data_IF_396260008155
#
_entry.id   IF_396260008155
#
_cell.length_a   1.000
_cell.length_b   1.000
_cell.length_c   1.000
_cell.angle_alpha   90.00
_cell.angle_beta   90.00
_cell.angle_gamma   90.00
#
_symmetry.space_group_name_H-M   'P 1'
#
loop_
_entity.id
_entity.type
_entity.pdbx_description
1 polymer ?
#
# COMPACT_ATOMS: atom_id res chain seq x y z
N UNK A 1 -4.57 0.84 -16.74
CA UNK A 1 -5.48 0.98 -15.58
C UNK A 1 -6.67 1.73 -16.02
N UNK A 2 -7.65 1.53 -16.14
CA UNK A 2 -8.55 2.04 -16.30
C UNK A 2 -9.60 2.63 -15.28
N UNK A 3 -9.15 4.21 -15.09
CA UNK A 3 -9.53 4.79 -13.98
C UNK A 3 -11.22 4.76 -13.58
N UNK A 4 -11.40 3.88 -12.54
CA UNK A 4 -12.98 3.46 -12.52
C UNK A 4 -13.89 4.76 -11.81
N UNK A 5 -14.59 4.61 -12.07
CA UNK A 5 -15.88 5.41 -11.06
C UNK A 5 -15.83 5.14 -9.67
N UNK A 6 -15.48 3.94 -9.20
CA UNK A 6 -15.44 3.74 -7.52
C UNK A 6 -13.92 4.26 -7.35
N UNK A 7 -13.24 4.50 -8.28
CA UNK A 7 -11.84 5.13 -7.97
C UNK A 7 -12.09 6.81 -7.64
N UNK A 8 -13.20 6.83 -8.56
CA UNK A 8 -13.19 8.66 -8.26
C UNK A 8 -13.64 8.89 -6.60
N UNK A 9 -15.08 7.93 -6.71
CA UNK A 9 -15.74 8.07 -5.21
C UNK A 9 -14.70 7.87 -4.28
N UNK A 10 -14.05 6.60 -4.39
CA UNK A 10 -13.03 6.63 -3.40
C UNK A 10 -12.19 7.64 -2.57
N UNK A 11 -11.66 8.20 -3.44
CA UNK A 11 -10.27 9.90 -4.24
C UNK A 11 -11.30 10.58 -3.29
N UNK A 12 -12.33 10.73 -3.50
CA UNK A 12 -13.31 12.17 -3.64
C UNK A 12 -13.53 11.96 -1.69
N UNK A 13 -13.90 10.98 -1.28
CA UNK A 13 -14.27 10.58 0.20
C UNK A 13 -12.83 10.92 0.98
N UNK A 14 -11.89 10.35 0.13
CA UNK A 14 -10.67 10.47 1.42
C UNK A 14 -9.96 12.32 0.81
N UNK A 15 -10.37 12.93 0.09
CA UNK A 15 -10.20 14.28 0.12
C UNK A 15 -10.65 14.90 1.16
N UNK A 16 -12.48 14.15 0.77
CA UNK A 16 -13.18 15.08 1.89
C UNK A 16 -12.95 14.89 3.45
N UNK A 17 -12.47 13.38 3.95
CA UNK A 17 -11.85 12.88 5.05
C UNK A 17 -10.65 14.01 5.60
N UNK A 18 -9.84 14.08 4.70
CA UNK A 18 -8.90 14.56 4.90
C UNK A 18 -8.62 16.52 5.28
N UNK A 19 -9.26 16.85 4.53
CA UNK A 19 -9.97 18.52 4.88
C UNK A 19 -10.71 18.12 5.95
N UNK A 20 -11.53 17.71 6.02
CA UNK A 20 -12.53 17.65 7.51
C UNK A 20 -11.49 17.56 8.52
N UNK A 21 -10.38 15.98 8.40
CA UNK A 21 -9.61 15.67 9.82
C UNK A 21 -8.87 17.23 9.84
N UNK A 22 -8.29 18.16 8.93
CA UNK A 22 -7.35 19.41 9.06
C UNK A 22 -8.30 20.23 9.83
N UNK A 23 -9.22 20.33 9.52
CA UNK A 23 -10.38 21.71 10.42
C UNK A 23 -10.71 21.15 11.73
N UNK A 24 -10.97 20.08 12.42
CA UNK A 24 -11.13 18.98 13.47
C UNK A 24 -9.59 19.54 14.05
N UNK A 25 -8.57 19.26 13.74
CA UNK A 25 -6.95 18.88 14.71
C UNK A 25 -6.88 20.57 14.63
N UNK A 26 -7.39 21.49 13.97
CA UNK A 26 -7.18 22.65 14.54
C UNK A 26 -8.06 22.87 15.60
N UNK A 27 -9.02 23.06 15.85
CA UNK A 27 -10.25 22.54 17.24
C UNK A 27 -9.56 22.03 18.10
N UNK A 28 -9.01 20.91 18.20
CA UNK A 28 -8.82 19.47 18.85
C UNK A 28 -7.34 18.45 18.11
N UNK A 29 -6.58 19.04 18.75
CA UNK A 29 -5.48 18.25 17.77
C UNK A 29 -4.88 16.65 19.03
N UNK A 30 -5.95 16.90 19.79
CA UNK A 30 -6.03 15.20 20.98
C UNK A 30 -7.20 14.32 20.79
N UNK A 31 -7.67 14.92 19.44
CA UNK A 31 -8.58 13.75 19.00
C UNK A 31 -8.19 12.34 18.11
N UNK A 32 -8.04 11.71 19.01
CA UNK A 32 -7.20 10.09 18.05
C UNK A 32 -8.63 9.76 17.26
N UNK A 33 -9.50 9.32 17.14
CA UNK A 33 -10.04 9.02 15.88
C UNK A 33 -10.07 10.42 14.51
N UNK A 34 -10.31 11.51 14.83
CA UNK A 34 -9.36 12.48 13.77
C UNK A 34 -8.49 12.05 13.02
N UNK A 35 -7.43 12.16 13.94
CA UNK A 35 -6.14 12.30 13.68
C UNK A 35 -5.70 10.16 12.75
N UNK A 36 -6.24 9.33 12.94
CA UNK A 36 -6.32 8.25 12.47
C UNK A 36 -7.19 8.16 10.98
N UNK A 37 -8.51 8.62 10.91
CA UNK A 37 -9.38 8.73 9.58
C UNK A 37 -8.58 9.79 9.52
N UNK A 38 -7.71 10.94 9.62
CA UNK A 38 -6.46 11.84 8.43
C UNK A 38 -5.49 10.26 7.98
N UNK A 39 -5.26 9.71 9.47
CA UNK A 39 -4.12 8.88 8.58
C UNK A 39 -4.44 8.36 6.83
N UNK A 40 -5.13 7.59 7.72
CA UNK A 40 -5.83 6.67 6.51
C UNK A 40 -6.88 7.33 5.70
N UNK A 41 -6.70 8.42 5.52
CA UNK A 41 -7.47 9.29 4.53
C UNK A 41 -5.91 9.49 3.24
N UNK A 42 -4.90 10.44 4.21
CA UNK A 42 -3.75 10.23 3.43
C UNK A 42 -3.04 9.10 2.94
N UNK A 43 -3.10 7.46 3.66
CA UNK A 43 -2.61 5.99 3.07
C UNK A 43 -3.58 6.26 1.86
N UNK A 44 -4.58 6.40 1.59
CA UNK A 44 -5.77 6.11 0.34
C UNK A 44 -5.25 7.10 -0.35
N UNK A 45 -5.29 8.68 -0.38
CA UNK A 45 -4.97 9.41 -1.86
C UNK A 45 -3.25 9.12 -2.07
N UNK A 46 -2.62 8.92 -1.36
CA UNK A 46 -0.94 8.23 -1.87
C UNK A 46 -1.36 7.20 -2.88
N UNK A 47 -2.01 6.39 -2.19
CA UNK A 47 -2.25 5.22 -4.06
C UNK A 47 -2.25 5.93 -5.59
N UNK A 48 -2.64 7.02 -5.36
CA UNK A 48 -2.96 7.76 -6.88
C UNK A 48 -1.85 8.77 -7.48
N UNK A 49 -1.03 9.01 -6.18
CA UNK A 49 -0.21 10.08 -6.46
C UNK A 49 1.19 9.45 -7.46
N UNK A 50 2.35 10.32 -7.39
CA UNK A 50 3.45 10.41 -8.17
C UNK A 50 4.37 9.26 -6.76
N UNK A 51 5.34 8.31 -7.05
CA UNK A 51 5.75 8.03 -5.93
C UNK A 51 6.40 9.00 -4.99
N UNK A 52 7.18 9.77 -5.59
CA UNK A 52 7.44 11.32 -4.71
C UNK A 52 6.62 11.67 -3.37
N UNK A 53 5.26 12.23 -4.24
CA UNK A 53 4.02 12.53 -3.68
C UNK A 53 3.70 11.59 -2.60
N UNK A 54 3.72 10.21 -3.47
CA UNK A 54 2.77 9.30 -2.47
C UNK A 54 3.83 8.82 -0.94
N UNK A 55 4.81 8.84 -0.60
CA UNK A 55 6.13 9.11 -0.04
C UNK A 55 5.99 9.62 0.87
N UNK A 56 6.09 11.37 0.58
CA UNK A 56 5.88 12.54 1.65
C UNK A 56 4.17 11.95 1.93
N UNK A 57 3.22 11.95 1.45
CA UNK A 57 1.67 11.63 2.03
C UNK A 57 1.69 10.38 3.28
N UNK A 58 2.68 9.46 2.74
CA UNK A 58 2.32 8.12 4.00
C UNK A 58 3.48 8.83 4.89
N UNK A 59 4.53 9.49 5.02
CA UNK A 59 5.38 9.77 6.07
C UNK A 59 4.29 10.94 6.86
N UNK A 60 3.32 11.95 5.90
CA UNK A 60 2.69 12.71 6.98
C UNK A 60 1.85 11.69 7.75
N UNK A 61 1.38 10.42 7.01
CA UNK A 61 -0.05 9.52 7.36
C UNK A 61 0.81 9.02 8.47
N UNK A 62 1.89 8.27 8.69
CA UNK A 62 2.87 7.92 10.00
C UNK A 62 2.55 9.10 11.32
N UNK A 63 2.97 10.22 10.87
CA UNK A 63 3.25 11.37 11.69
C UNK A 63 1.82 11.47 12.45
N UNK A 64 0.67 11.37 12.10
CA UNK A 64 -0.98 11.42 12.59
C UNK A 64 -1.45 10.33 12.98
N UNK A 65 -1.29 8.94 12.43
CA UNK A 65 -1.04 7.89 13.10
C UNK A 65 0.20 7.64 14.93
N UNK A 66 0.88 7.97 14.51
CA UNK A 66 1.70 8.03 15.98
C UNK A 66 1.34 9.39 16.98
N UNK A 67 0.59 10.26 16.51
CA UNK A 67 0.36 11.17 17.56
C UNK A 67 -1.70 10.71 18.04
N UNK A 68 -1.68 9.95 17.13
CA UNK A 68 -3.15 9.09 17.80
C UNK A 68 -2.80 7.82 18.72
N UNK A 69 -1.84 7.05 18.40
CA UNK A 69 -1.37 6.47 19.17
C UNK A 69 -0.60 6.93 20.38
N UNK A 70 0.16 8.17 20.65
CA UNK A 70 0.64 8.89 21.81
C UNK A 70 -0.95 9.02 22.63
N UNK A 71 -1.83 8.98 22.36
CA UNK A 71 -3.45 9.73 23.12
C UNK A 71 -3.91 8.02 22.80
N UNK A 72 -3.79 7.43 22.28
CA UNK A 72 -4.80 5.84 22.37
C UNK A 72 -3.56 5.10 22.19
N UNK A 73 -2.82 4.51 22.84
CA UNK A 73 -2.15 3.04 22.25
C UNK A 73 -2.56 1.59 21.45
N UNK A 74 -4.11 1.82 22.20
CA UNK A 74 -4.50 0.50 21.93
C UNK A 74 -5.96 0.70 21.10
N UNK A 75 -5.66 1.98 20.44
CA UNK A 75 -6.56 1.88 19.27
C UNK A 75 -6.17 1.13 17.90
N UNK A 76 -7.30 0.22 17.73
CA UNK A 76 -7.04 -1.07 17.18
C UNK A 76 -7.28 -0.86 15.41
N UNK A 77 -8.21 0.48 15.08
CA UNK A 77 -8.15 1.15 13.74
C UNK A 77 -6.51 1.79 13.57
N UNK A 78 -6.33 2.43 14.08
CA UNK A 78 -4.53 3.32 14.04
C UNK A 78 -3.48 2.53 13.93
N UNK A 79 -3.48 1.41 15.04
CA UNK A 79 -2.88 0.43 15.16
C UNK A 79 -2.53 -0.19 13.45
N UNK A 80 -3.81 -1.05 12.61
CA UNK A 80 -3.95 -1.38 11.50
C UNK A 80 -3.46 -0.56 10.47
N UNK A 81 -4.06 1.07 10.66
CA UNK A 81 -3.40 1.82 9.26
C UNK A 81 -2.19 2.08 9.55
N UNK A 82 -0.84 1.79 10.80
CA UNK A 82 -0.17 2.03 11.05
C UNK A 82 0.88 0.94 10.23
N UNK A 83 0.11 -0.14 10.55
CA UNK A 83 0.87 -1.28 9.61
C UNK A 83 0.71 -1.18 8.24
N UNK A 84 -0.29 -0.92 7.93
CA UNK A 84 -0.74 -0.53 6.19
C UNK A 84 0.06 0.22 5.71
N UNK A 85 0.86 1.42 6.30
CA UNK A 85 1.65 2.65 6.12
C UNK A 85 2.90 1.97 6.09
N UNK A 86 3.02 1.46 6.77
CA UNK A 86 4.68 0.42 7.28
C UNK A 86 4.90 -0.49 5.89
N UNK A 87 3.60 -1.34 5.76
CA UNK A 87 3.67 -2.05 4.57
C UNK A 87 3.94 -1.27 2.88
N UNK A 88 3.53 0.12 3.02
CA UNK A 88 3.38 0.45 1.64
C UNK A 88 5.14 0.98 1.71
N UNK A 89 5.78 1.86 2.93
CA UNK A 89 6.73 2.14 2.82
C UNK A 89 7.87 1.26 2.33
N UNK A 90 7.61 0.11 2.62
CA UNK A 90 8.39 -1.60 2.85
C UNK A 90 8.29 -1.23 1.32
N UNK A 91 7.42 -1.72 0.37
CA UNK A 91 7.12 -1.84 -0.51
C UNK A 91 7.85 -0.73 -1.73
N UNK A 92 8.05 0.35 -1.14
CA UNK A 92 8.78 1.64 -2.06
C UNK A 92 9.89 1.83 -1.65
N UNK A 93 10.43 1.04 -0.87
CA UNK A 93 12.43 0.93 -0.60
C UNK A 93 12.65 -0.63 -1.63
N UNK A 94 13.68 -0.11 -2.12
CA UNK A 94 14.73 -0.29 -2.66
C UNK A 94 15.68 -1.76 -2.04
N UNK A 95 15.92 -0.94 -0.74
CA UNK A 95 16.67 -1.85 -0.08
C UNK A 95 15.80 -2.80 0.87
N UNK A 96 16.35 -4.52 0.39
CA UNK A 96 15.59 -5.55 0.93
C UNK A 96 15.68 -5.80 2.52
N UNK A 97 16.63 -5.60 3.02
CA UNK A 97 16.97 -5.46 4.49
C UNK A 97 16.08 -4.00 5.37
N UNK A 98 16.38 -2.90 4.93
CA UNK A 98 14.73 -1.66 5.40
C UNK A 98 13.47 -2.38 5.05
N UNK A 99 13.42 -3.11 3.75
CA UNK A 99 11.93 -3.37 3.48
C UNK A 99 11.61 -4.36 4.77
N UNK A 100 12.36 -5.35 4.94
CA UNK A 100 11.95 -6.43 5.87
C UNK A 100 11.84 -5.97 6.82
N UNK A 101 12.50 -5.30 7.67
CA UNK A 101 12.54 -4.38 9.06
C UNK A 101 11.55 -3.69 8.80
N UNK A 102 10.81 -2.68 8.09
CA UNK A 102 9.52 -2.78 7.93
C UNK A 102 8.32 -3.38 7.77
N UNK A 103 8.42 -4.54 6.77
CA UNK A 103 7.57 -5.41 6.80
C UNK A 103 7.29 -6.04 8.30
N UNK A 104 8.75 -6.21 8.78
CA UNK A 104 8.64 -7.32 10.81
C UNK A 104 7.46 -6.51 11.16
N UNK A 105 7.50 -4.58 11.36
CA UNK A 105 7.18 -3.88 12.20
C UNK A 105 5.41 -3.69 11.63
N UNK A 106 5.49 -4.07 10.71
CA UNK A 106 4.00 -3.49 10.21
C UNK A 106 3.07 -4.95 10.71
N UNK A 107 4.07 -6.53 10.52
CA UNK A 107 3.11 -7.28 11.17
C UNK A 107 2.86 -7.38 12.65
N UNK A 108 3.85 -6.74 13.33
CA UNK A 108 3.75 -6.38 15.34
C UNK A 108 2.18 -5.48 15.03
N UNK A 109 2.54 -4.46 13.94
CA UNK A 109 0.93 -3.62 14.29
C UNK A 109 0.02 -4.13 13.87
N UNK A 110 0.21 -5.27 12.81
CA UNK A 110 -1.17 -6.15 12.66
C UNK A 110 -1.90 -6.86 13.75
N UNK A 111 -0.27 -7.56 14.41
CA UNK A 111 -1.18 -8.54 15.61
C UNK A 111 -1.44 -7.39 16.99
N UNK A 112 -1.28 -6.47 16.95
CA UNK A 112 -1.80 -5.88 17.55
C UNK A 112 -2.60 -5.31 17.51
N UNK A 113 -3.51 -4.82 16.33
CA UNK A 113 -4.61 -4.92 16.24
C UNK A 113 -5.35 -5.70 16.41
N UNK A 114 -4.96 -6.95 15.86
CA UNK A 114 -5.76 -8.11 15.88
C UNK A 114 -5.73 -8.41 17.52
N UNK A 115 -5.31 -8.02 18.47
CA UNK A 115 -4.85 -8.01 19.99
C UNK A 115 -6.33 -7.16 20.65
N UNK A 116 -6.53 -6.40 19.82
CA UNK A 116 -7.51 -5.25 20.45
C UNK A 116 -8.35 -5.54 20.02
N UNK A 117 -8.85 -5.65 19.00
CA UNK A 117 -10.42 -6.48 18.33
C UNK A 117 -10.10 -7.67 17.24
N UNK A 118 -10.08 -8.61 18.23
CA UNK A 118 -9.63 -9.81 17.69
C UNK A 118 -11.07 -10.65 16.68
N UNK A 119 -12.21 -10.17 16.64
CA UNK A 119 -13.26 -9.98 15.60
C UNK A 119 -13.15 -9.84 14.31
N UNK A 120 -12.20 -8.91 14.35
CA UNK A 120 -12.14 -8.00 12.91
C UNK A 120 -11.38 -9.15 12.02
N UNK A 121 -12.04 -9.47 11.15
CA UNK A 121 -11.59 -10.60 9.39
C UNK A 121 -10.77 -9.64 9.16
N UNK A 122 -10.50 -8.31 9.02
CA UNK A 122 -10.25 -7.22 8.23
C UNK A 122 -8.36 -7.10 8.88
N UNK A 123 -8.31 -7.37 9.88
CA UNK A 123 -6.81 -7.56 10.71
C UNK A 123 -6.10 -8.68 10.68
N UNK A 124 -6.99 -9.79 10.71
CA UNK A 124 -6.05 -11.13 10.67
C UNK A 124 -6.24 -11.60 9.36
N UNK A 125 -6.87 -10.55 8.22
CA UNK A 125 -6.48 -10.85 6.58
C UNK A 125 -5.21 -10.68 6.50
N UNK A 126 -5.04 -8.74 6.95
CA UNK A 126 -3.91 -7.95 7.16
C UNK A 126 -2.68 -8.94 7.59
N UNK A 127 -2.53 -9.21 9.48
CA UNK A 127 -1.87 -10.23 9.83
C UNK A 127 -1.10 -11.32 9.26
N UNK A 128 -1.97 -11.76 9.00
CA UNK A 128 -1.85 -13.37 7.58
C UNK A 128 -0.72 -12.85 6.13
N UNK A 129 -1.32 -11.49 5.90
CA UNK A 129 -0.92 -11.41 4.35
C UNK A 129 0.97 -10.56 4.88
N UNK A 130 1.10 -9.89 6.13
CA UNK A 130 2.10 -9.36 6.48
C UNK A 130 3.29 -10.40 6.57
N UNK A 131 2.30 -11.59 7.40
CA UNK A 131 3.41 -12.65 7.04
C UNK A 131 4.40 -13.35 6.35
N UNK A 132 3.90 -12.96 4.78
CA UNK A 132 4.04 -13.36 3.96
C UNK A 132 5.01 -12.40 2.81
N UNK A 133 4.99 -11.38 3.50
CA UNK A 133 5.20 -9.75 2.98
C UNK A 133 6.77 -9.80 2.22
N UNK A 134 7.76 -10.28 3.40
CA UNK A 134 8.96 -10.75 2.57
C UNK A 134 9.43 -11.78 1.53
N UNK A 135 8.31 -12.34 1.63
CA UNK A 135 8.41 -13.59 0.58
C UNK A 135 8.16 -12.82 -1.06
N UNK A 136 7.02 -12.08 -0.79
CA UNK A 136 6.40 -11.05 -1.90
C UNK A 136 7.52 -10.22 -2.51
N UNK A 137 8.27 -9.73 -1.71
CA UNK A 137 9.46 -8.30 -1.98
C UNK A 137 10.59 -9.10 -2.54
N UNK A 138 11.36 -10.17 -1.99
CA UNK A 138 11.59 -11.17 -2.78
C UNK A 138 11.70 -11.52 -3.75
N UNK A 139 10.24 -11.96 -4.37
CA UNK A 139 9.33 -12.35 -5.69
C UNK A 139 9.76 -10.72 -6.50
N UNK A 140 9.41 -10.17 -5.76
CA UNK A 140 8.87 -8.81 -6.76
C UNK A 140 10.56 -7.75 -7.47
N UNK A 141 11.42 -8.15 -6.61
CA UNK A 141 12.59 -7.64 -6.99
C UNK A 141 13.36 -8.81 -7.70
N UNK A 142 13.42 -10.31 -7.66
CA UNK A 142 13.46 -11.20 -8.53
C UNK A 142 13.02 -11.01 -10.32
N UNK A 143 11.46 -11.04 -10.12
CA UNK A 143 11.35 -10.53 -11.18
C UNK A 143 11.46 -9.39 -11.74
N UNK A 144 12.04 -8.27 -11.36
CA UNK A 144 11.94 -7.00 -12.16
C UNK A 144 13.80 -7.04 -12.21
N UNK A 145 14.40 -8.11 -11.46
CA UNK A 145 15.69 -8.51 -12.35
C UNK A 145 15.21 -9.66 -13.32
N UNK A 146 14.70 -10.20 -13.45
CA UNK A 146 14.66 -10.86 -14.64
C UNK A 146 14.54 -10.26 -16.11
N UNK A 147 13.86 -9.62 -15.89
CA UNK A 147 12.97 -8.98 -17.02
C UNK A 147 14.33 -7.74 -17.10
N UNK A 148 14.98 -7.43 -16.38
CA UNK A 148 16.02 -6.60 -17.10
C UNK A 148 17.39 -8.17 -17.22
N UNK A 149 17.18 -9.02 -17.31
CA UNK A 149 18.14 -10.25 -18.44
C UNK A 149 17.90 -10.49 -19.17
N UNK A 150 16.41 -10.26 -19.76
CA UNK A 150 15.78 -11.16 -20.97
C UNK A 150 16.33 -10.05 -22.11
N UNK A 151 16.60 -8.94 -22.27
CA UNK A 151 17.28 -8.15 -22.77
C UNK A 151 17.84 -8.41 -23.80
N UNK A 152 19.13 -9.91 -23.39
CA UNK A 152 20.25 -9.74 -23.81
C UNK A 152 20.83 -11.10 -24.48
N UNK A 153 20.10 -11.38 -25.55
CA UNK A 153 20.28 -12.81 -26.93
C UNK A 153 19.46 -11.98 -27.93
N UNK A 154 19.86 -11.67 -28.68
CA UNK A 154 20.11 -12.39 -30.26
C UNK A 154 20.84 -11.77 -31.19
N UNK A 155 22.09 -11.86 -32.34
CA UNK A 155 23.08 -12.18 -33.18
C UNK A 155 22.41 -10.92 -33.74
N UNK A 156 24.07 -10.62 -34.49
CA UNK A 156 24.46 -9.79 -35.89
C UNK A 156 23.30 -9.67 -36.49
N UNK A 157 23.03 -8.19 -37.32
CA UNK A 157 24.47 -7.82 -37.96
C UNK A 157 23.43 -6.34 -38.32
N UNK A 158 24.89 -5.42 -38.97
CA UNK A 158 24.90 -4.03 -39.26
C UNK A 158 24.40 -2.76 -39.04
N UNK A 159 25.12 -1.87 -38.46
CA UNK A 159 25.22 -0.58 -38.94
C UNK A 159 24.75 0.71 -38.40
N UNK A 160 25.83 1.39 -37.22
CA UNK A 160 25.61 3.00 -36.89
C UNK A 160 24.04 3.36 -37.33
N UNK A 161 23.53 4.33 -36.24
CA UNK A 161 24.35 5.06 -35.40
C UNK A 161 23.26 5.49 -33.93
N UNK A 162 23.93 6.02 -32.33
CA UNK A 162 22.96 6.44 -31.98
C UNK A 162 21.67 7.08 -31.93
N UNK A 163 21.04 6.20 -30.59
CA UNK A 163 19.71 6.55 -29.38
C UNK A 163 20.40 6.49 -28.36
N UNK A 164 20.03 7.57 -27.28
CA UNK A 164 20.21 7.00 -26.30
C UNK A 164 19.58 6.52 -25.40
N UNK A 165 20.38 5.93 -24.74
CA UNK A 165 19.99 4.78 -23.24
C UNK A 165 18.56 6.14 -22.50
N UNK A 166 17.72 5.19 -22.80
CA UNK A 166 16.67 5.13 -21.42
C UNK A 166 15.84 4.52 -21.21
N UNK A 167 16.77 3.38 -20.41
CA UNK A 167 16.04 2.14 -20.10
C UNK A 167 15.77 1.86 -18.47
N UNK A 168 16.27 3.13 -17.67
CA UNK A 168 15.68 3.02 -16.53
C UNK A 168 14.47 3.72 -15.54
N UNK A 169 13.52 4.38 -16.54
CA UNK A 169 12.39 5.05 -15.71
C UNK A 169 11.31 4.19 -16.39
N UNK A 170 11.50 3.46 -17.43
CA UNK A 170 10.21 2.15 -17.72
C UNK A 170 10.19 0.82 -16.61
N UNK A 171 11.19 0.59 -16.47
CA UNK A 171 11.22 -0.13 -15.04
C UNK A 171 11.15 0.08 -14.38
N UNK A 172 11.15 0.93 -13.85
CA UNK A 172 10.75 1.67 -12.54
C UNK A 172 9.25 1.88 -12.28
N UNK A 173 8.57 2.38 -13.06
CA UNK A 173 6.81 2.27 -13.52
C UNK A 173 6.15 1.20 -14.04
N UNK A 174 7.02 0.04 -14.04
CA UNK A 174 6.17 -1.11 -14.69
C UNK A 174 6.17 -1.78 -13.24
N UNK A 175 7.61 -1.95 -12.46
CA UNK A 175 7.91 -2.08 -10.68
C UNK A 175 6.44 -1.57 -9.86
N UNK A 176 6.42 -0.32 -10.04
CA UNK A 176 5.34 0.63 -9.59
C UNK A 176 3.77 0.06 -9.98
N UNK A 177 3.77 0.16 -11.12
CA UNK A 177 2.11 -0.28 -12.00
C UNK A 177 1.73 -1.51 -11.22
N UNK A 178 3.02 -2.94 -10.74
CA UNK A 178 2.41 -4.03 -10.00
C UNK A 178 2.54 -4.07 -8.74
N UNK A 179 3.26 -2.92 -7.91
CA UNK A 179 3.08 -3.05 -6.51
C UNK A 179 1.49 -1.94 -6.48
N UNK A 180 0.91 -0.92 -7.48
CA UNK A 180 -0.78 -0.72 -7.40
C UNK A 180 -1.96 -1.91 -7.39
N UNK A 181 -0.76 -2.97 -8.16
CA UNK A 181 -1.51 -4.28 -8.71
C UNK A 181 -1.85 -5.01 -7.35
N UNK A 182 -1.08 -4.96 -6.31
CA UNK A 182 -0.78 -5.77 -5.33
C UNK A 182 -1.57 -5.41 -4.84
N UNK A 183 -1.75 -4.01 -4.26
CA UNK A 183 -2.82 -3.19 -3.62
C UNK A 183 -4.27 -3.26 -3.61
N UNK A 184 -4.33 -3.25 -4.81
CA UNK A 184 -5.47 -3.27 -5.86
C UNK A 184 -6.27 -4.46 -5.67
N UNK A 185 -5.23 -5.58 -5.59
CA UNK A 185 -5.90 -7.35 -5.55
C UNK A 185 -6.45 -7.27 -3.98
N UNK A 186 -6.23 -6.85 -3.24
CA UNK A 186 -6.69 -7.18 -1.62
C UNK A 186 -8.16 -6.71 -1.99
N UNK A 187 -9.07 -5.87 -2.70
CA UNK A 187 -10.17 -5.72 -2.56
C UNK A 187 -10.80 -6.87 -3.50
N UNK A 188 -10.40 -7.80 -4.30
CA UNK A 188 -11.39 -8.67 -4.98
C UNK A 188 -11.37 -10.20 -4.67
N UNK A 189 -10.83 -10.90 -3.60
CA UNK A 189 -11.20 -12.25 -3.47
C UNK A 189 -12.46 -12.02 -2.47
N UNK A 190 -13.10 -11.45 -2.19
CA UNK A 190 -13.72 -11.27 -1.14
C UNK A 190 -15.77 -11.57 -1.92
N UNK A 191 -15.81 -11.65 -2.88
CA UNK A 191 -17.26 -11.77 -3.28
C UNK A 191 -17.27 -12.01 -4.34
N UNK A 192 -17.22 -13.80 -5.21
CA UNK A 192 -17.13 -14.63 -6.16
C UNK A 192 -17.40 -15.70 -5.67
N UNK A 193 -18.05 -16.34 -4.52
CA UNK A 193 -18.63 -17.67 -4.05
C UNK A 193 -20.17 -17.73 -3.40
N UNK A 194 -21.11 -16.79 -4.27
CA UNK A 194 -22.56 -17.16 -3.50
C UNK A 194 -23.05 -15.76 -4.78
N UNK A 195 -23.82 -16.63 -5.93
CA UNK A 195 -24.82 -17.28 -5.96
C UNK A 195 -25.67 -18.13 -7.04
N UNK A 196 -25.52 -19.54 -6.65
CA UNK A 196 -25.79 -20.23 -8.24
C UNK A 196 -27.29 -21.68 -7.29
N UNK A 197 -28.22 -20.98 -7.83
CA UNK A 197 -29.27 -21.99 -7.16
C UNK A 197 -28.88 -23.11 -7.90
N UNK A 198 -29.31 -24.55 -7.41
CA UNK A 198 -28.95 -25.87 -7.45
C UNK A 198 -30.11 -25.87 -8.74
N UNK A 199 -29.84 -26.81 -9.94
CA UNK A 199 -30.50 -27.38 -10.71
C UNK A 199 -32.02 -27.88 -10.81
N UNK A 200 -33.04 -27.89 -11.26
CA UNK A 200 -34.12 -29.04 -11.31
C UNK A 200 -33.95 -29.95 -12.27
N UNK A 201 -34.84 -31.25 -11.45
CA UNK A 201 -34.39 -32.87 -11.80
C UNK A 201 -36.35 -32.66 -12.39
#
# INVERSE_FOLDING_TARGET
MEFSQADFDRLLVAEHTRKTSEVNYAKDPLDAENLTKWGGALLELAQFQTVSDAKQMINDAISKLDEALMINPSKHETLWCMGNALSTTAFMTTDSDEAKVSFDKAAQFFQRAVDADPGNELYQKSLEVAAKAPELHMDFQKAAASQQGMGGASSASSTSTAAKKKKSSDLKYDVFGWIILAVGIFAWVGMAKSHLPPPPR
#
